data_IF_077084546615
#
_entry.id   IF_077084546615
#
_cell.length_a   1.000
_cell.length_b   1.000
_cell.length_c   1.000
_cell.angle_alpha   90.00
_cell.angle_beta   90.00
_cell.angle_gamma   90.00
#
_symmetry.space_group_name_H-M   'P 1'
#
loop_
_entity.id
_entity.type
_entity.pdbx_description
1 polymer ?
#
# COMPACT_ATOMS: atom_id res chain seq x y z
N UNK A 1 -2.37 3.91 13.94
CA UNK A 1 -2.00 3.07 12.52
C UNK A 1 -1.14 2.77 12.29
N UNK A 2 -0.06 1.63 12.57
CA UNK A 2 1.01 1.09 12.24
C UNK A 2 1.59 1.61 10.79
N UNK A 3 2.28 1.84 10.40
CA UNK A 3 2.62 2.02 8.58
C UNK A 3 4.47 1.29 8.74
N UNK A 4 4.45 0.81 7.82
CA UNK A 4 6.28 0.17 7.92
C UNK A 4 6.48 -0.12 6.69
N UNK A 5 7.52 0.15 6.01
CA UNK A 5 8.19 0.57 4.52
C UNK A 5 9.10 -0.92 4.84
N UNK A 6 9.33 -1.60 3.61
CA UNK A 6 9.78 -3.31 4.07
C UNK A 6 11.91 -2.56 4.01
N UNK A 7 12.11 -1.66 3.71
CA UNK A 7 13.59 -1.14 3.84
C UNK A 7 13.52 -0.43 5.13
N UNK A 8 12.63 -0.29 6.10
CA UNK A 8 12.85 0.08 7.35
C UNK A 8 13.48 -1.10 8.31
N UNK A 9 14.78 -0.28 8.89
CA UNK A 9 15.34 -0.86 10.12
C UNK A 9 14.95 -1.47 11.52
N UNK A 10 13.26 -0.80 11.16
CA UNK A 10 12.86 -1.71 12.92
C UNK A 10 12.58 -2.67 13.11
N UNK A 11 12.93 -3.16 14.02
CA UNK A 11 12.59 -4.40 14.52
C UNK A 11 11.03 -4.40 14.94
N UNK A 12 10.34 -5.75 14.36
CA UNK A 12 8.85 -6.10 15.18
C UNK A 12 9.12 -6.97 16.44
N UNK A 13 8.04 -7.27 17.30
CA UNK A 13 7.66 -8.19 18.01
C UNK A 13 6.47 -9.41 17.28
N UNK A 14 6.97 -10.77 17.68
CA UNK A 14 6.16 -11.69 16.34
C UNK A 14 4.74 -11.41 17.03
N UNK A 15 4.25 -10.81 17.78
CA UNK A 15 2.94 -10.94 17.97
C UNK A 15 2.33 -9.20 17.30
N UNK A 16 3.21 -8.87 17.01
CA UNK A 16 2.93 -7.23 16.12
C UNK A 16 2.03 -7.66 15.31
N UNK A 17 0.80 -6.49 14.98
CA UNK A 17 0.06 -6.46 13.99
C UNK A 17 0.66 -5.25 12.96
N UNK A 18 0.70 -5.33 11.60
CA UNK A 18 1.54 -4.17 10.99
C UNK A 18 -0.37 -3.64 10.09
N UNK A 19 -0.49 -2.86 10.42
CA UNK A 19 -1.84 -2.25 9.75
C UNK A 19 -1.73 -1.81 7.58
N UNK A 20 -0.35 -1.32 7.37
CA UNK A 20 -0.03 -0.95 6.47
C UNK A 20 1.34 -1.14 6.02
N UNK A 21 2.15 -2.33 5.26
CA UNK A 21 3.26 -2.77 4.58
C UNK A 21 3.47 -2.02 3.25
N UNK A 22 4.41 -1.11 2.89
CA UNK A 22 4.81 -0.56 1.56
C UNK A 22 6.19 -1.78 1.14
N UNK A 23 6.04 -2.37 0.15
CA UNK A 23 6.95 -3.05 -0.44
C UNK A 23 7.50 -2.22 -0.96
N UNK A 24 9.32 -1.56 -0.52
CA UNK A 24 10.13 -1.69 -1.01
C UNK A 24 11.27 -2.77 -2.00
N UNK A 25 12.17 -1.43 -3.23
CA UNK A 25 12.91 -2.34 -3.62
C UNK A 25 14.21 -2.27 -2.73
N UNK A 26 14.66 -3.74 -2.88
CA UNK A 26 15.87 -4.25 -2.04
C UNK A 26 15.65 -4.83 -0.62
N UNK A 27 14.83 -4.98 -0.03
CA UNK A 27 14.20 -5.28 1.30
C UNK A 27 14.18 -6.87 1.65
N UNK A 28 15.00 -7.03 2.72
CA UNK A 28 15.00 -8.06 3.36
C UNK A 28 13.51 -7.71 4.06
N UNK A 29 12.93 -8.82 4.15
CA UNK A 29 11.32 -9.11 4.42
C UNK A 29 11.36 -10.20 5.01
N UNK A 30 12.40 -10.92 6.16
CA UNK A 30 12.39 -11.66 7.18
C UNK A 30 12.01 -11.59 8.37
N UNK A 31 12.14 -10.10 8.56
CA UNK A 31 10.89 -9.70 9.73
C UNK A 31 9.50 -9.56 9.69
N UNK A 32 9.20 -9.74 8.22
CA UNK A 32 7.98 -9.55 8.18
C UNK A 32 7.17 -10.76 7.99
N UNK A 33 7.71 -12.06 7.69
CA UNK A 33 6.97 -13.16 7.05
C UNK A 33 6.07 -13.56 7.83
N UNK A 34 6.47 -13.58 9.14
CA UNK A 34 5.59 -14.45 10.21
C UNK A 34 4.66 -13.20 11.18
N UNK A 35 4.66 -11.71 10.38
CA UNK A 35 3.90 -10.52 11.08
C UNK A 35 2.13 -11.23 9.90
N UNK A 36 1.19 -10.23 10.97
CA UNK A 36 0.03 -10.19 10.33
C UNK A 36 0.28 -8.94 10.02
N UNK A 37 -0.41 -8.62 8.73
CA UNK A 37 -0.30 -7.78 7.80
C UNK A 37 -1.80 -7.69 7.06
N UNK A 38 -2.55 -6.41 7.65
CA UNK A 38 -3.74 -6.01 7.01
C UNK A 38 -3.67 -5.44 5.77
N UNK A 39 -2.89 -4.25 4.95
CA UNK A 39 -2.71 -4.27 3.69
C UNK A 39 -1.39 -4.18 3.40
N UNK A 40 -1.25 -5.19 1.96
CA UNK A 40 0.34 -4.76 1.65
C UNK A 40 0.23 -4.03 0.32
N UNK A 41 1.20 -3.36 0.03
CA UNK A 41 1.00 -2.43 -0.79
C UNK A 41 2.59 -2.70 -1.70
N UNK A 42 2.06 -2.85 -3.15
CA UNK A 42 3.24 -3.56 -3.75
C UNK A 42 2.88 -3.24 -5.41
N UNK A 43 4.04 -3.42 -6.27
CA UNK A 43 4.11 -2.90 -7.47
C UNK A 43 4.25 -4.28 -8.06
N UNK A 44 4.25 -4.22 -9.45
CA UNK A 44 4.65 -5.75 -10.32
C UNK A 44 6.44 -5.45 -10.15
N UNK A 45 7.19 -4.95 -10.29
CA UNK A 45 8.77 -4.75 -9.72
C UNK A 45 9.20 -5.95 -8.50
N UNK A 46 8.02 -5.94 -7.26
CA UNK A 46 8.29 -6.64 -6.21
C UNK A 46 7.65 -7.74 -5.69
N UNK A 47 6.72 -7.72 -7.25
CA UNK A 47 5.47 -9.17 -6.68
C UNK A 47 6.08 -10.19 -6.03
N UNK A 48 7.36 -10.67 -6.41
CA UNK A 48 8.02 -11.60 -6.09
C UNK A 48 8.02 -11.72 -4.48
N UNK A 49 8.51 -10.77 -4.00
CA UNK A 49 8.84 -10.51 -2.19
C UNK A 49 7.40 -10.66 -1.52
N UNK A 50 6.20 -10.13 -1.99
CA UNK A 50 4.72 -10.50 -1.71
C UNK A 50 4.86 -11.66 -1.12
N UNK A 51 5.01 -12.80 -2.43
CA UNK A 51 4.28 -13.94 -1.74
C UNK A 51 5.67 -14.46 -0.88
N UNK A 52 6.68 -13.73 0.04
CA UNK A 52 7.27 -14.90 1.13
C UNK A 52 6.47 -13.93 2.46
N UNK A 53 5.58 -13.48 2.29
CA UNK A 53 4.94 -12.82 3.77
C UNK A 53 3.53 -13.92 3.55
N UNK A 54 3.29 -14.49 5.01
CA UNK A 54 2.35 -15.61 5.05
C UNK A 54 0.99 -15.09 5.46
N UNK A 55 0.69 -13.90 6.25
CA UNK A 55 -0.53 -13.51 6.79
C UNK A 55 -0.90 -11.77 6.00
N UNK A 56 -1.21 -11.80 5.04
CA UNK A 56 -1.44 -11.02 4.53
C UNK A 56 -2.83 -10.77 3.81
N UNK A 57 -3.87 -10.09 5.04
CA UNK A 57 -5.05 -9.82 4.29
C UNK A 57 -5.51 -9.14 2.73
N UNK A 58 -4.80 -8.32 2.71
CA UNK A 58 -4.84 -7.59 1.65
C UNK A 58 -4.11 -7.21 0.52
N UNK A 59 -3.47 -7.77 -0.66
CA UNK A 59 -2.60 -6.89 -0.92
C UNK A 59 -3.25 -6.64 -2.40
N UNK A 60 -2.70 -5.11 -2.17
CA UNK A 60 -3.10 -4.22 -3.31
C UNK A 60 -1.85 -3.33 -4.06
N UNK A 61 -2.02 -4.18 -5.36
CA UNK A 61 -1.05 -3.46 -6.43
C UNK A 61 -1.53 -2.23 -6.64
N UNK A 62 -0.40 -1.20 -6.65
CA UNK A 62 -0.37 0.28 -7.13
C UNK A 62 0.53 0.09 -8.67
N UNK A 63 -0.26 0.94 -9.87
CA UNK A 63 0.57 0.79 -10.61
C UNK A 63 -0.47 1.49 -11.57
N UNK A 64 -0.01 1.78 -13.04
CA UNK A 64 -0.61 2.18 -14.02
C UNK A 64 -1.42 1.05 -15.32
N UNK A 65 -1.07 -0.30 -14.63
CA UNK A 65 -1.37 -1.13 -15.53
C UNK A 65 -3.31 -1.60 -15.34
N UNK A 66 -4.09 -2.32 -16.13
CA UNK A 66 -5.46 -2.78 -16.42
C UNK A 66 -5.32 -3.50 -15.15
N UNK A 67 -4.63 -4.52 -14.54
CA UNK A 67 -4.63 -5.54 -13.12
C UNK A 67 -4.28 -4.85 -11.81
N UNK A 68 -3.91 -3.44 -11.85
CA UNK A 68 -3.62 -2.49 -10.83
C UNK A 68 -5.13 -2.51 -9.97
N UNK A 69 -4.63 -2.53 -8.53
CA UNK A 69 -6.43 -2.49 -8.16
C UNK A 69 -6.47 -0.72 -7.54
N UNK A 70 -4.91 -0.21 -7.41
CA UNK A 70 -4.72 1.82 -7.30
C UNK A 70 -3.92 1.76 -8.45
N UNK A 71 -4.83 2.97 -9.30
CA UNK A 71 -4.27 3.37 -10.04
C UNK A 71 -4.51 5.24 -10.26
N UNK A 72 -3.89 5.60 -11.23
CA UNK A 72 -4.13 7.20 -11.39
C UNK A 72 -5.12 7.11 -12.32
N UNK A 73 -6.28 7.87 -12.40
CA UNK A 73 -7.12 8.21 -13.49
C UNK A 73 -6.74 9.36 -14.14
N UNK A 74 -6.32 10.29 -13.53
CA UNK A 74 -5.60 11.95 -13.51
C UNK A 74 -4.79 12.05 -12.78
N UNK A 75 -3.45 12.95 -13.77
CA UNK A 75 -2.54 13.70 -13.00
C UNK A 75 -2.05 15.12 -14.11
N UNK A 76 -2.83 16.08 -12.73
CA UNK A 76 -2.36 17.53 -13.52
C UNK A 76 -1.82 18.50 -12.33
N UNK A 77 -0.84 18.82 -12.74
CA UNK A 77 0.07 19.61 -12.07
C UNK A 77 0.56 18.78 -10.49
N UNK A 78 0.25 19.58 -9.33
CA UNK A 78 0.18 18.86 -8.22
C UNK A 78 -0.68 18.42 -7.47
N UNK A 79 -1.68 18.37 -8.21
CA UNK A 79 -3.43 17.28 -8.10
C UNK A 79 -2.93 15.36 -8.71
N UNK A 80 -3.73 14.86 -8.17
CA UNK A 80 -3.97 13.84 -9.01
C UNK A 80 -5.46 13.33 -8.61
N UNK A 81 -6.43 12.01 -9.29
CA UNK A 81 -6.85 11.76 -9.01
C UNK A 81 -6.56 10.25 -8.61
N UNK A 82 -6.88 9.57 -7.63
CA UNK A 82 -6.91 7.88 -7.87
C UNK A 82 -8.08 7.11 -7.68
N UNK A 83 -7.98 6.33 -8.18
CA UNK A 83 -8.99 5.34 -8.53
C UNK A 83 -8.60 4.05 -7.87
N UNK A 84 -9.61 3.58 -6.83
CA UNK A 84 -9.18 2.50 -6.07
C UNK A 84 -10.29 1.60 -6.91
N UNK A 85 -10.08 0.77 -7.58
CA UNK A 85 -10.71 -0.43 -8.79
C UNK A 85 -11.45 -1.33 -8.13
N UNK A 86 -10.58 -1.88 -6.71
CA UNK A 86 -10.98 -3.54 -6.14
C UNK A 86 -11.12 -2.82 -4.18
N UNK A 87 -11.95 -3.52 -3.95
CA UNK A 87 -12.77 -3.57 -2.08
C UNK A 87 -11.35 -3.89 -1.40
N UNK A 88 -11.03 -2.86 -0.91
CA UNK A 88 -10.18 -3.30 0.42
C UNK A 88 -11.32 -3.74 1.72
N UNK A 89 -10.39 -4.50 2.61
CA UNK A 89 -11.15 -4.79 3.87
C UNK A 89 -9.54 -4.21 4.62
N UNK A 90 -10.19 -3.04 5.25
CA UNK A 90 -8.98 -2.11 6.31
C UNK A 90 -9.66 -2.17 7.81
N UNK A 91 -8.99 -2.51 8.89
CA UNK A 91 -9.85 -2.56 10.09
C UNK A 91 -11.28 -2.84 10.13
N UNK A 92 -11.63 -4.37 9.62
CA UNK A 92 -12.75 -4.80 9.16
C UNK A 92 -13.90 -3.78 8.99
N UNK A 93 -13.13 -2.27 7.91
CA UNK A 93 -14.73 -1.67 7.08
C UNK A 93 -14.22 -1.84 5.88
N UNK A 94 -15.12 -1.75 4.90
CA UNK A 94 -15.14 -2.01 3.63
C UNK A 94 -14.98 -0.97 2.83
N UNK A 95 -13.96 -0.68 2.10
CA UNK A 95 -13.79 0.46 1.35
C UNK A 95 -13.83 -0.41 0.10
N UNK A 96 -15.14 0.54 -0.58
CA UNK A 96 -15.37 0.19 -2.04
C UNK A 96 -14.83 0.93 -3.44
N UNK A 97 -14.68 0.42 -4.40
CA UNK A 97 -13.79 1.57 -5.39
C UNK A 97 -14.18 2.12 -5.01
N UNK A 98 -13.68 3.31 -5.83
CA UNK A 98 -14.37 5.31 -6.27
C UNK A 98 -12.40 5.32 -6.23
N UNK A 99 -13.04 6.68 -6.51
CA UNK A 99 -11.84 8.17 -6.80
C UNK A 99 -11.99 9.18 -5.87
N UNK A 100 -10.66 9.63 -5.64
CA UNK A 100 -10.46 10.57 -4.86
C UNK A 100 -9.29 11.26 -5.17
N UNK A 101 -9.01 12.54 -4.63
CA UNK A 101 -8.38 13.38 -4.52
C UNK A 101 -7.27 13.44 -3.82
N UNK A 102 -5.75 13.83 -3.99
CA UNK A 102 -4.72 13.26 -3.57
C UNK A 102 -3.28 14.45 -4.46
N UNK A 103 -2.75 14.73 -3.40
CA UNK A 103 -1.66 15.59 -3.81
C UNK A 103 -0.89 14.92 -4.66
N UNK A 104 -0.19 15.56 -5.36
CA UNK A 104 1.39 14.41 -6.53
C UNK A 104 2.32 15.65 -6.37
N UNK A 105 3.24 14.39 -6.17
CA UNK A 105 4.99 15.08 -5.58
C UNK A 105 5.70 14.84 -7.42
N UNK A 106 6.03 15.94 -7.66
CA UNK A 106 6.88 15.18 -8.81
C UNK A 106 8.26 14.76 -8.61
N UNK A 107 8.52 15.12 -7.23
CA UNK A 107 9.49 14.51 -6.82
C UNK A 107 10.02 13.01 -6.78
N UNK A 108 9.02 12.45 -6.45
CA UNK A 108 8.41 10.87 -6.30
C UNK A 108 8.16 9.98 -7.25
N UNK A 109 8.15 8.87 -7.45
CA UNK A 109 7.80 8.08 -8.62
C UNK A 109 6.53 7.87 -8.84
N UNK A 110 5.87 7.00 -9.80
CA UNK A 110 4.04 6.87 -9.16
C UNK A 110 3.73 5.99 -8.50
N UNK A 111 4.69 4.95 -8.03
CA UNK A 111 4.70 3.82 -7.22
C UNK A 111 4.38 4.77 -5.75
N UNK A 112 5.29 5.40 -5.40
CA UNK A 112 5.62 6.22 -4.11
C UNK A 112 4.50 7.07 -4.14
N UNK A 113 3.64 7.62 -4.92
CA UNK A 113 3.02 8.67 -5.10
C UNK A 113 1.91 7.82 -4.63
N UNK A 114 1.38 6.67 -6.08
CA UNK A 114 -0.13 6.06 -5.25
C UNK A 114 0.00 5.57 -3.98
N UNK A 115 1.15 5.01 -3.45
CA UNK A 115 1.50 4.43 -2.30
C UNK A 115 0.94 5.52 -0.79
N UNK A 116 1.92 6.25 -0.86
CA UNK A 116 1.41 7.64 -0.11
C UNK A 116 -0.17 8.06 -0.01
N UNK A 117 -0.59 8.09 -1.28
CA UNK A 117 -2.15 8.25 -1.11
C UNK A 117 -2.79 7.68 -0.73
N UNK A 118 -2.84 6.66 -1.19
CA UNK A 118 -3.71 5.17 -0.11
C UNK A 118 -3.27 5.00 1.05
N UNK A 119 -2.01 5.37 2.14
CA UNK A 119 -1.95 5.29 3.12
C UNK A 119 -3.02 6.80 3.59
N UNK A 120 -2.85 8.10 2.93
CA UNK A 120 -3.54 8.99 3.61
C UNK A 120 -4.86 8.44 3.51
N UNK A 121 -5.29 7.90 2.22
CA UNK A 121 -7.09 7.47 2.22
C UNK A 121 -7.33 6.81 3.49
N UNK A 122 -6.58 6.10 3.78
CA UNK A 122 -6.84 4.46 4.34
C UNK A 122 -7.13 5.50 6.01
N UNK A 123 -6.28 6.08 6.00
CA UNK A 123 -5.94 7.49 7.73
C UNK A 123 -7.09 7.58 8.12
N UNK A 124 -8.06 7.92 7.23
CA UNK A 124 -9.72 7.86 7.40
C UNK A 124 -10.63 6.91 8.10
N UNK A 125 -10.29 5.70 7.88
CA UNK A 125 -10.68 5.14 8.08
C UNK A 125 -10.02 4.06 9.56
N UNK A 126 -9.25 4.65 10.39
CA UNK A 126 -8.50 4.41 11.35
C UNK A 126 -8.88 5.15 12.73
N UNK A 127 -10.04 4.72 13.55
CA UNK A 127 -10.49 5.48 14.30
C UNK A 127 -10.54 4.82 16.01
#
# INVERSE_FOLDING_TARGET
MKIAFSCDEIDFDANEKIDVLVLTDNSDLDKYTDLTIDVCIYDNSNINSLYKLKKVHNAVSCGMGESDSVTFSSISGGTSLVCIRRQIIFDKKIIYPCEFRSVYFHSLDLYSNLAFSLIKYLMQYDV
#
